data_IF_123943642108
#
_entry.id   IF_123943642108
#
_cell.length_a   1.000
_cell.length_b   1.000
_cell.length_c   1.000
_cell.angle_alpha   90.00
_cell.angle_beta   90.00
_cell.angle_gamma   90.00
#
_symmetry.space_group_name_H-M   'P 1'
#
loop_
_entity.id
_entity.type
_entity.pdbx_description
1 polymer ?
#
# COMPACT_ATOMS: atom_id res chain seq x y z
N UNK A 1 34.38 14.16 7.98
CA UNK A 1 34.07 13.68 6.96
C UNK A 1 32.66 13.95 6.05
N UNK A 2 32.48 14.45 5.54
CA UNK A 2 31.01 15.18 5.20
C UNK A 2 30.62 14.18 4.27
N UNK A 3 29.17 13.90 4.97
CA UNK A 3 28.03 12.73 4.24
C UNK A 3 27.62 13.79 2.99
N UNK A 4 28.18 13.09 2.06
CA UNK A 4 27.69 13.62 0.45
C UNK A 4 26.29 13.42 0.71
N UNK A 5 25.88 14.57 0.46
CA UNK A 5 24.11 15.04 0.45
C UNK A 5 24.26 14.20 -1.32
N UNK A 6 23.64 12.59 -0.84
CA UNK A 6 23.37 12.10 -2.42
C UNK A 6 21.53 13.00 -2.36
N UNK A 7 21.70 13.99 -3.28
CA UNK A 7 20.24 14.55 -4.01
C UNK A 7 19.40 13.76 -4.69
N UNK A 8 18.59 12.86 -3.97
CA UNK A 8 17.93 12.08 -4.94
C UNK A 8 16.60 12.87 -4.83
N UNK A 9 15.76 12.52 -5.89
CA UNK A 9 14.42 13.30 -6.56
C UNK A 9 13.58 13.35 -5.23
N UNK A 10 12.82 12.97 -3.95
CA UNK A 10 12.30 12.57 -2.95
C UNK A 10 13.22 13.12 -2.05
N UNK A 11 14.12 13.72 -1.72
CA UNK A 11 15.43 13.69 -0.57
C UNK A 11 14.32 14.73 0.01
N UNK A 12 13.93 14.95 1.50
CA UNK A 12 12.87 15.31 2.27
C UNK A 12 11.15 15.14 2.17
N UNK A 13 11.24 14.47 1.19
CA UNK A 13 9.47 13.78 1.48
C UNK A 13 9.35 12.65 2.45
N UNK A 14 8.52 13.00 3.18
CA UNK A 14 7.73 12.27 4.21
C UNK A 14 6.86 11.58 3.82
N UNK A 15 6.81 9.93 3.36
CA UNK A 15 5.65 9.07 3.20
C UNK A 15 5.15 8.21 4.31
N UNK A 16 3.99 8.70 4.75
CA UNK A 16 3.07 7.85 5.93
C UNK A 16 2.69 6.51 5.30
N UNK A 17 3.01 5.10 5.20
CA UNK A 17 2.48 3.92 4.35
C UNK A 17 1.57 3.22 5.70
N UNK A 18 0.36 2.80 5.37
CA UNK A 18 -0.74 2.40 6.05
C UNK A 18 -0.68 1.04 5.14
N UNK A 19 -0.33 0.69 4.01
CA UNK A 19 -0.32 -0.65 3.49
C UNK A 19 -0.01 -1.89 3.38
N UNK A 20 -0.02 -2.88 2.99
CA UNK A 20 -0.25 -4.02 3.17
C UNK A 20 -0.19 -5.04 2.12
N UNK A 21 0.66 -5.87 2.25
CA UNK A 21 0.94 -7.39 1.21
C UNK A 21 1.78 -6.84 0.00
N UNK A 22 1.21 -6.39 -1.19
CA UNK A 22 1.98 -6.26 -2.18
C UNK A 22 1.87 -4.59 -3.54
N UNK A 23 1.03 -4.06 -3.20
CA UNK A 23 0.74 -3.68 -4.46
C UNK A 23 1.55 -2.09 -3.69
N UNK A 24 0.72 -1.59 -2.34
CA UNK A 24 1.18 -0.22 -1.79
C UNK A 24 2.55 -0.65 -1.10
N UNK A 25 2.89 -1.46 -0.72
CA UNK A 25 4.63 -1.94 -0.20
C UNK A 25 5.57 -1.83 -1.42
N UNK A 26 4.80 -2.09 -2.11
CA UNK A 26 5.82 -1.92 -3.66
C UNK A 26 5.85 -0.45 -4.09
N UNK A 27 5.08 -0.05 -4.28
CA UNK A 27 4.61 1.81 -4.75
C UNK A 27 5.84 2.35 -3.49
N UNK A 28 5.74 2.40 -2.06
CA UNK A 28 6.38 2.57 -0.88
C UNK A 28 7.86 2.66 -1.32
N UNK A 29 7.81 1.53 -1.73
CA UNK A 29 9.68 0.94 -1.84
C UNK A 29 9.90 1.54 -3.05
N UNK A 30 9.31 2.09 -3.78
CA UNK A 30 10.01 2.51 -4.84
C UNK A 30 10.06 4.20 -4.54
N UNK A 31 9.31 4.89 -3.89
CA UNK A 31 9.38 6.07 -2.86
C UNK A 31 10.39 6.15 -2.16
N UNK A 32 10.74 5.36 -1.61
CA UNK A 32 11.94 4.77 -0.68
C UNK A 32 13.27 4.86 -1.10
N UNK A 33 13.13 3.97 -2.62
CA UNK A 33 14.41 4.06 -3.80
C UNK A 33 14.80 5.44 -3.87
N UNK A 34 13.96 6.03 -4.29
CA UNK A 34 13.87 7.79 -5.36
C UNK A 34 14.44 8.52 -3.84
N UNK A 35 14.75 7.88 -2.46
CA UNK A 35 14.87 8.76 -1.49
C UNK A 35 13.97 9.38 -0.53
N UNK A 36 12.42 9.42 -0.58
CA UNK A 36 11.60 9.75 0.11
C UNK A 36 12.10 8.67 1.60
N UNK A 37 11.49 9.27 3.00
CA UNK A 37 11.64 8.81 4.06
C UNK A 37 10.39 8.31 4.18
N UNK A 38 10.70 6.82 4.11
CA UNK A 38 8.90 5.80 4.56
C UNK A 38 8.60 5.59 6.06
N UNK A 39 7.83 6.03 6.85
CA UNK A 39 7.24 5.05 7.82
C UNK A 39 6.27 3.95 7.71
N UNK A 40 6.24 3.39 7.71
CA UNK A 40 5.23 2.19 7.74
C UNK A 40 4.48 1.96 9.08
N UNK A 41 3.20 2.03 8.70
CA UNK A 41 2.44 1.97 10.13
C UNK A 41 1.69 0.43 10.43
N UNK A 42 2.09 -0.53 11.26
CA UNK A 42 1.71 -1.97 11.17
C UNK A 42 0.41 -2.36 11.96
N UNK A 43 -0.55 -2.74 11.74
CA UNK A 43 -1.21 -3.37 12.96
C UNK A 43 -0.64 -4.13 13.84
N UNK A 44 -1.30 -4.16 15.40
CA UNK A 44 -0.99 -5.50 16.03
C UNK A 44 -0.63 -6.29 15.22
N UNK A 45 0.88 -7.50 15.37
CA UNK A 45 0.58 -8.84 14.66
C UNK A 45 1.69 -8.47 13.34
N UNK A 46 1.43 -7.08 13.05
CA UNK A 46 2.31 -6.73 11.70
C UNK A 46 1.81 -6.93 10.26
N UNK A 47 2.28 -6.17 9.23
CA UNK A 47 2.16 -6.75 7.93
C UNK A 47 1.37 -7.98 7.50
N UNK A 48 0.56 -8.90 6.97
CA UNK A 48 0.55 -9.89 6.66
C UNK A 48 1.42 -10.46 5.85
N UNK A 49 2.16 -10.35 5.05
CA UNK A 49 3.21 -10.97 4.50
C UNK A 49 4.42 -10.89 4.89
N UNK A 50 4.60 -10.94 6.70
CA UNK A 50 5.30 -11.31 6.93
C UNK A 50 5.43 -12.99 7.86
N UNK A 51 4.30 -13.33 7.22
CA UNK A 51 3.62 -14.83 7.27
C UNK A 51 4.11 -15.25 6.32
N UNK A 52 4.49 -14.74 4.84
CA UNK A 52 4.92 -15.39 3.75
C UNK A 52 6.32 -15.70 3.16
N UNK A 53 6.48 -17.38 2.77
CA UNK A 53 7.78 -17.56 2.62
C UNK A 53 8.52 -17.00 1.54
N UNK A 54 9.25 -17.19 0.61
CA UNK A 54 10.44 -17.86 1.50
C UNK A 54 10.85 -17.21 2.79
N UNK A 55 11.45 -18.46 3.53
CA UNK A 55 12.11 -17.55 5.09
C UNK A 55 13.26 -18.39 5.00
N UNK A 56 14.15 -17.12 5.65
CA UNK A 56 15.65 -16.99 5.60
C UNK A 56 15.78 -16.71 7.51
N UNK A 57 16.23 -16.94 8.37
CA UNK A 57 16.50 -17.04 9.96
C UNK A 57 15.18 -16.02 10.31
N UNK A 58 14.16 -17.29 10.37
CA UNK A 58 12.93 -16.47 10.47
C UNK A 58 11.96 -15.60 10.49
N UNK A 59 12.65 -14.81 8.87
CA UNK A 59 11.86 -13.63 8.65
C UNK A 59 11.94 -14.13 6.88
N UNK A 60 10.57 -13.14 6.96
CA UNK A 60 9.73 -13.29 5.32
C UNK A 60 10.48 -12.60 4.56
N UNK A 61 11.42 -13.23 3.30
CA UNK A 61 12.00 -13.01 2.42
C UNK A 61 10.57 -11.86 1.25
N UNK A 62 9.42 -12.25 1.04
CA UNK A 62 8.70 -11.59 0.69
C UNK A 62 8.60 -10.15 1.54
N UNK A 63 8.32 -10.53 2.78
CA UNK A 63 8.39 -8.48 3.37
C UNK A 63 9.37 -7.78 3.01
N UNK A 64 10.78 -8.63 3.54
CA UNK A 64 11.59 -7.88 3.17
C UNK A 64 12.21 -6.94 1.78
N UNK A 65 11.64 -7.92 1.07
CA UNK A 65 12.18 -7.36 -0.23
C UNK A 65 11.23 -6.13 -1.29
N UNK A 66 10.05 -6.13 -0.30
CA UNK A 66 9.46 -5.10 -0.66
C UNK A 66 9.16 -3.56 0.44
N UNK A 67 9.96 -4.32 1.75
CA UNK A 67 10.25 -3.08 2.62
C UNK A 67 11.39 -2.73 3.18
N UNK A 68 11.96 -3.13 2.45
CA UNK A 68 13.92 -2.32 2.61
C UNK A 68 13.84 -1.10 2.52
N UNK A 69 14.85 -0.55 3.58
CA UNK A 69 14.70 1.32 3.23
C UNK A 69 13.53 1.75 4.25
N UNK A 70 12.67 1.12 4.92
CA UNK A 70 11.14 1.82 5.91
C UNK A 70 11.61 1.57 6.88
N UNK A 71 11.01 2.54 7.73
CA UNK A 71 11.16 2.34 9.09
C UNK A 71 9.94 1.85 9.15
N UNK A 72 9.64 1.29 10.49
CA UNK A 72 8.11 0.80 11.00
C UNK A 72 8.05 0.71 11.70
N UNK A 73 6.74 1.09 12.61
CA UNK A 73 5.93 1.25 14.00
C UNK A 73 4.54 0.67 13.71
N UNK A 74 4.55 -0.33 14.99
CA UNK A 74 2.93 -0.61 15.39
C UNK A 74 2.13 0.20 15.89
N UNK A 75 1.07 0.31 15.32
CA UNK A 75 0.16 1.34 16.25
C UNK A 75 -1.58 0.52 15.75
N UNK A 76 -1.64 0.13 16.98
CA UNK A 76 -3.52 0.04 16.62
C UNK A 76 -4.53 0.96 16.54
N UNK A 77 -4.97 1.82 15.64
CA UNK A 77 -5.95 2.88 15.06
C UNK A 77 -6.91 2.81 15.67
N UNK A 78 -7.48 1.86 16.47
CA UNK A 78 -8.52 1.60 17.31
C UNK A 78 -8.46 1.85 18.76
N UNK A 79 -7.51 2.10 19.06
CA UNK A 79 -6.68 2.38 20.54
C UNK A 79 -6.85 4.51 20.53
N UNK A 80 -7.04 4.96 21.04
CA UNK A 80 -7.72 6.44 21.58
C UNK A 80 -5.82 7.08 21.36
N UNK A 81 -4.75 6.21 21.98
CA UNK A 81 -3.75 6.59 22.24
C UNK A 81 -2.73 6.61 21.38
N UNK A 82 -3.20 5.81 20.22
CA UNK A 82 -1.91 5.41 19.28
C UNK A 82 -2.91 6.19 18.03
N UNK A 83 -4.07 5.98 18.36
CA UNK A 83 -4.43 7.79 16.76
C UNK A 83 -3.52 9.25 16.99
N UNK A 84 -3.13 9.21 18.49
CA UNK A 84 -2.77 10.75 18.82
C UNK A 84 -1.11 10.37 18.12
N UNK A 85 -0.84 9.20 18.43
CA UNK A 85 0.94 8.92 18.01
C UNK A 85 0.55 8.97 16.07
N UNK A 86 -0.17 8.27 15.84
CA UNK A 86 -0.26 8.54 14.45
C UNK A 86 -0.40 9.73 14.20
N UNK A 87 -1.62 10.34 14.38
CA UNK A 87 -1.99 11.75 14.28
C UNK A 87 -0.60 12.89 14.03
N UNK A 88 0.15 12.25 15.43
CA UNK A 88 1.55 13.63 15.62
C UNK A 88 2.66 13.25 14.17
N UNK A 89 2.54 11.95 13.87
CA UNK A 89 3.69 11.00 12.73
C UNK A 89 3.09 12.16 11.33
N UNK A 90 1.27 11.97 11.05
CA UNK A 90 0.43 12.35 9.90
C UNK A 90 0.89 13.46 9.44
N UNK A 91 1.15 15.04 10.78
CA UNK A 91 0.98 16.46 10.51
C UNK A 91 2.62 16.39 9.96
N UNK A 92 3.46 16.01 10.27
CA UNK A 92 4.53 16.24 9.54
C UNK A 92 4.59 15.22 8.20
N UNK A 93 3.64 14.44 7.83
CA UNK A 93 4.00 13.97 6.41
C UNK A 93 3.31 14.38 5.63
N UNK A 94 3.82 14.57 3.98
CA UNK A 94 3.94 15.10 2.68
C UNK A 94 2.79 14.34 2.27
N UNK A 95 2.72 13.13 2.45
CA UNK A 95 2.46 12.01 1.50
C UNK A 95 1.80 10.41 2.62
N UNK A 96 0.60 10.59 2.39
CA UNK A 96 -0.20 9.39 2.93
C UNK A 96 -0.89 8.39 1.94
N UNK A 97 -0.46 7.14 2.46
CA UNK A 97 -1.03 5.96 1.11
C UNK A 97 -1.57 4.78 2.10
N UNK A 98 -2.64 4.21 1.48
CA UNK A 98 -3.39 3.47 1.66
C UNK A 98 -3.43 2.49 0.76
N UNK A 99 -3.96 0.76 1.28
CA UNK A 99 -4.13 -0.15 0.38
C UNK A 99 -5.39 -1.25 0.97
N UNK A 100 -5.98 -0.31 2.05
CA UNK A 100 -7.45 -0.84 2.67
C UNK A 100 -8.93 -1.10 2.24
N UNK A 101 -9.66 -1.43 2.71
CA UNK A 101 -10.91 -1.78 1.82
C UNK A 101 -11.72 -0.51 1.62
N UNK A 102 -12.96 -0.21 1.59
CA UNK A 102 -13.09 1.42 1.66
C UNK A 102 -13.61 1.53 2.72
N UNK A 103 -13.92 2.57 3.20
CA UNK A 103 -14.18 3.20 4.12
C UNK A 103 -13.87 2.82 5.38
N UNK A 104 -12.72 1.64 5.25
CA UNK A 104 -12.01 1.50 6.73
C UNK A 104 -10.99 2.60 6.98
N UNK A 105 -10.65 3.61 6.51
CA UNK A 105 -9.78 4.71 7.15
C UNK A 105 -10.44 5.74 7.95
N UNK A 106 -11.85 5.54 6.89
CA UNK A 106 -13.19 6.53 7.71
C UNK A 106 -13.83 6.09 8.90
N UNK A 107 -13.69 4.90 9.18
CA UNK A 107 -14.08 3.91 10.23
C UNK A 107 -12.99 4.19 11.37
N UNK A 108 -11.63 4.50 11.27
CA UNK A 108 -10.90 4.70 11.84
C UNK A 108 -10.53 6.57 11.96
N UNK A 109 -11.55 6.84 11.77
CA UNK A 109 -11.55 8.80 11.81
C UNK A 109 -10.60 9.76 11.07
N UNK A 110 -10.37 8.69 9.90
CA UNK A 110 -9.67 9.51 9.05
C UNK A 110 -9.49 9.48 7.51
N UNK A 111 -10.85 10.01 7.41
CA UNK A 111 -11.88 10.16 6.17
C UNK A 111 -11.18 11.58 5.35
N UNK A 112 -11.48 11.70 4.23
CA UNK A 112 -10.66 12.22 3.28
C UNK A 112 -11.09 13.55 3.60
N UNK A 113 -12.66 14.09 3.84
CA UNK A 113 -12.70 15.27 4.44
C UNK A 113 -12.55 15.57 5.37
N UNK A 114 -11.99 15.02 6.34
CA UNK A 114 -11.17 15.50 7.60
C UNK A 114 -9.37 15.55 7.53
N UNK A 115 -9.32 14.45 6.58
CA UNK A 115 -7.59 14.73 6.41
C UNK A 115 -8.02 16.23 5.56
N UNK A 116 -8.17 16.27 4.29
CA UNK A 116 -8.12 17.15 3.47
C UNK A 116 -8.62 18.55 4.43
N UNK A 117 -9.06 18.64 5.26
CA UNK A 117 -9.43 19.90 5.71
C UNK A 117 -8.58 20.25 6.94
N UNK A 118 -8.19 19.44 7.62
CA UNK A 118 -7.00 19.56 8.84
C UNK A 118 -5.21 19.57 8.30
N UNK A 119 -5.06 18.65 6.84
CA UNK A 119 -3.56 18.96 6.39
C UNK A 119 -3.72 18.97 5.26
N UNK A 120 -4.02 20.38 4.44
CA UNK A 120 -4.39 21.21 3.43
C UNK A 120 -3.10 20.57 2.27
N UNK A 121 -1.88 20.37 3.29
CA UNK A 121 -0.73 20.05 2.14
C UNK A 121 -0.62 18.44 1.76
N UNK A 122 -1.06 17.71 2.65
CA UNK A 122 -1.53 16.57 2.65
C UNK A 122 -1.85 15.76 1.54
N UNK A 123 -0.98 15.08 0.44
CA UNK A 123 -1.40 14.53 -0.75
C UNK A 123 -1.84 12.74 -0.55
N UNK A 124 -2.65 12.33 -0.27
CA UNK A 124 -3.33 10.79 -0.16
C UNK A 124 -3.70 10.09 -1.23
N UNK A 125 -2.89 9.16 -1.17
CA UNK A 125 -3.30 8.24 -2.30
C UNK A 125 -3.70 6.91 -1.81
N UNK A 126 -4.66 6.55 -2.18
CA UNK A 126 -5.31 4.85 -2.29
C UNK A 126 -5.43 4.14 -3.46
N UNK A 127 -4.88 2.92 -3.40
CA UNK A 127 -4.96 1.76 -3.83
C UNK A 127 -6.02 0.57 -3.70
N UNK A 128 -6.82 0.39 -4.88
CA UNK A 128 -7.89 -0.19 -4.57
C UNK A 128 -7.78 -1.28 -6.11
N UNK A 129 -8.75 -2.21 -5.90
CA UNK A 129 -8.74 -3.19 -7.37
C UNK A 129 -10.01 -2.10 -7.77
N UNK A 130 -10.94 -1.89 -7.79
CA UNK A 130 -12.33 -1.77 -8.74
C UNK A 130 -12.44 -0.04 -8.79
N UNK A 131 -11.74 0.83 -8.31
CA UNK A 131 -11.59 2.22 -7.39
C UNK A 131 -12.51 2.49 -6.52
N UNK A 132 -13.00 3.99 -6.43
CA UNK A 132 -13.86 4.10 -5.13
C UNK A 132 -15.09 4.86 -5.47
N UNK A 133 -15.46 4.49 -7.11
CA UNK A 133 -17.05 4.90 -7.50
C UNK A 133 -17.17 3.60 -8.20
N UNK A 134 -18.31 3.09 -8.95
CA UNK A 134 -19.25 2.55 -9.77
C UNK A 134 -19.66 0.92 -8.84
N UNK A 135 -19.68 0.22 -9.85
CA UNK A 135 -20.99 -0.92 -8.93
C UNK A 135 -20.14 -2.14 -8.47
N UNK A 136 -18.54 -1.89 -8.72
CA UNK A 136 -17.38 -2.99 -8.33
C UNK A 136 -16.90 -2.04 -7.02
N UNK A 137 -16.97 -0.95 -6.97
CA UNK A 137 -16.21 -0.51 -5.27
C UNK A 137 -16.14 -1.20 -4.56
N UNK A 138 -16.78 -1.88 -3.93
CA UNK A 138 -17.26 -2.65 -2.39
C UNK A 138 -15.83 -3.95 -2.61
N UNK A 139 -16.20 -4.80 -3.67
CA UNK A 139 -15.18 -5.84 -4.05
C UNK A 139 -14.01 -6.03 -3.42
N UNK A 140 -13.37 -7.49 -2.61
CA UNK A 140 -12.43 -7.38 -2.55
C UNK A 140 -11.49 -7.64 -3.88
N UNK A 141 -10.51 -7.03 -4.27
CA UNK A 141 -9.73 -7.25 -5.64
C UNK A 141 -8.28 -8.28 -5.19
N UNK A 142 -8.51 -9.47 -5.09
CA UNK A 142 -7.33 -10.36 -4.93
C UNK A 142 -6.67 -10.68 -6.02
N UNK A 143 -5.50 -10.84 -6.72
CA UNK A 143 -4.62 -11.30 -8.20
C UNK A 143 -5.83 -12.47 -9.01
N UNK A 144 -5.96 -12.80 -8.55
CA UNK A 144 -6.66 -14.32 -8.75
C UNK A 144 -8.06 -14.16 -9.38
N UNK A 145 -8.81 -13.04 -8.52
CA UNK A 145 -10.07 -13.28 -9.30
C UNK A 145 -9.93 -11.57 -10.44
N UNK A 146 -9.05 -10.47 -9.76
CA UNK A 146 -8.72 -9.94 -11.13
C UNK A 146 -8.38 -10.95 -12.47
N UNK A 147 -7.84 -11.53 -12.11
CA UNK A 147 -7.04 -12.94 -13.22
C UNK A 147 -8.49 -13.06 -13.99
N UNK A 148 -8.80 -13.72 -13.21
CA UNK A 148 -10.41 -14.34 -13.99
C UNK A 148 -11.42 -13.32 -14.78
N UNK A 149 -11.42 -12.07 -13.69
CA UNK A 149 -12.58 -11.04 -14.70
C UNK A 149 -12.21 -10.45 -15.60
N UNK A 150 -10.48 -9.84 -15.54
CA UNK A 150 -9.71 -9.96 -16.56
C UNK A 150 -9.49 -10.30 -18.01
N UNK A 151 -10.23 -12.03 -17.66
CA UNK A 151 -10.15 -13.17 -19.23
C UNK A 151 -8.56 -13.35 -19.29
N UNK A 152 -7.63 -12.99 -18.28
CA UNK A 152 -6.03 -12.95 -18.45
C UNK A 152 -6.16 -14.73 -18.35
N UNK A 153 -7.10 -15.69 -17.48
CA UNK A 153 -7.01 -17.06 -16.90
C UNK A 153 -7.44 -17.76 -18.25
N UNK A 154 -8.46 -17.32 -19.37
CA UNK A 154 -9.22 -18.18 -19.62
C UNK A 154 -7.94 -18.01 -21.31
N UNK A 155 -6.80 -17.16 -21.48
CA UNK A 155 -6.07 -17.27 -22.22
C UNK A 155 -4.78 -18.26 -22.20
N UNK A 156 -4.89 -18.30 -20.57
CA UNK A 156 -3.76 -18.91 -20.08
C UNK A 156 -3.80 -20.82 -19.41
N UNK A 157 -3.47 -21.35 -19.97
CA UNK A 157 -3.92 -23.01 -19.38
C UNK A 157 -3.40 -23.91 -21.30
N UNK A 158 -3.96 -25.05 -21.20
CA UNK A 158 -3.94 -26.18 -21.97
C UNK A 158 -5.29 -26.01 -22.83
N UNK A 159 -6.11 -26.02 -21.97
CA UNK A 159 -7.56 -25.77 -22.87
C UNK A 159 -8.77 -25.42 -21.20
N UNK A 160 -10.05 -25.39 -21.75
CA UNK A 160 -11.11 -24.72 -21.32
C UNK A 160 -11.32 -24.88 -19.88
N UNK A 161 -10.84 -26.66 -19.25
CA UNK A 161 -10.86 -26.79 -18.19
C UNK A 161 -9.83 -27.21 -17.67
N UNK A 162 -8.76 -26.53 -18.05
CA UNK A 162 -6.77 -26.42 -17.45
C UNK A 162 -6.81 -25.02 -17.10
N UNK A 163 -7.95 -24.34 -16.75
CA UNK A 163 -7.25 -22.60 -16.33
C UNK A 163 -6.04 -22.50 -15.37
N UNK A 164 -4.96 -21.92 -15.73
CA UNK A 164 -4.36 -21.74 -15.09
C UNK A 164 -4.09 -20.40 -14.68
N UNK A 165 -3.50 -19.64 -13.82
CA UNK A 165 -3.07 -18.43 -13.07
C UNK A 165 -2.01 -18.17 -13.88
N UNK A 166 -1.47 -17.10 -14.19
CA UNK A 166 -0.09 -16.69 -14.49
C UNK A 166 0.37 -16.49 -13.17
N UNK A 167 1.98 -16.02 -12.51
CA UNK A 167 1.77 -15.61 -11.67
C UNK A 167 1.55 -14.11 -11.07
N UNK A 168 1.73 -13.78 -10.19
CA UNK A 168 1.23 -12.55 -9.61
C UNK A 168 1.19 -11.25 -10.38
N UNK A 169 -0.22 -11.21 -11.20
CA UNK A 169 -0.20 -9.89 -12.49
C UNK A 169 -1.02 -8.38 -11.92
N UNK A 170 -1.56 -8.66 -10.57
CA UNK A 170 -2.69 -7.97 -10.06
C UNK A 170 -1.93 -6.55 -10.78
N UNK A 171 -1.01 -6.15 -11.07
CA UNK A 171 -0.60 -4.54 -11.37
C UNK A 171 -0.52 -4.46 -12.43
N UNK A 172 -0.17 -5.29 -13.38
CA UNK A 172 0.16 -4.98 -14.54
C UNK A 172 -0.94 -5.41 -15.81
N UNK A 173 -1.89 -5.91 -15.08
CA UNK A 173 -3.17 -5.22 -15.54
C UNK A 173 -4.24 -4.32 -14.88
N UNK A 174 -4.05 -4.06 -13.59
CA UNK A 174 -5.25 -3.21 -12.94
C UNK A 174 -4.66 -1.74 -13.46
N UNK A 175 -3.32 -1.44 -14.03
CA UNK A 175 -3.10 -0.28 -14.54
C UNK A 175 -3.92 0.24 -15.21
N UNK A 176 -4.29 -0.67 -15.85
CA UNK A 176 -5.31 0.02 -17.19
C UNK A 176 -6.41 0.83 -16.64
N UNK A 177 -6.97 0.28 -15.55
CA UNK A 177 -8.30 1.16 -15.25
C UNK A 177 -8.33 1.32 -14.37
N UNK A 178 -6.86 1.78 -13.39
CA UNK A 178 -6.77 2.30 -11.86
C UNK A 178 -6.07 3.69 -12.23
N UNK A 179 -7.69 4.33 -11.91
CA UNK A 179 -7.13 5.81 -11.89
C UNK A 179 -6.25 5.67 -10.44
N UNK A 180 -5.33 6.56 -10.49
CA UNK A 180 -4.82 6.85 -9.34
C UNK A 180 -5.51 8.19 -9.33
N UNK A 181 -6.64 8.31 -8.02
CA UNK A 181 -6.73 9.83 -8.20
C UNK A 181 -5.90 10.24 -7.19
N UNK A 182 -5.24 11.34 -7.17
CA UNK A 182 -4.67 12.17 -6.77
C UNK A 182 -5.74 13.69 -6.63
N UNK A 183 -6.49 13.54 -5.65
CA UNK A 183 -7.46 15.17 -5.58
C UNK A 183 -6.58 15.89 -4.47
#
# INVERSE_FOLDING_TARGET
MEKKKNNLPLDGILVLDLTNVLSGPFATLILSDLGAKVIKIEKPGGDDSRGYGPFANGKSGYFISLNRGKKSICLDLKKKKEKQIFEKILSKSDVLIDNFKPETLDKLGFSWKYLSKKYPRLIYSKISGFGETGPLKDLPAYDIIVQAMGGLMSITGKDEENLVRVGTVSYTHLTLPTRIFVE
#
